data_IF_820410701388
#
_entry.id   IF_820410701388
#
_cell.length_a   1.000
_cell.length_b   1.000
_cell.length_c   1.000
_cell.angle_alpha   90.00
_cell.angle_beta   90.00
_cell.angle_gamma   90.00
#
_symmetry.space_group_name_H-M   'P 1'
#
loop_
_entity.id
_entity.type
_entity.pdbx_description
1 polymer ?
#
# COMPACT_ATOMS: atom_id res chain seq x y z
N UNK A 1 -22.86 0.35 3.91
CA UNK A 1 -23.85 1.20 4.19
C UNK A 1 -23.35 2.48 5.04
N UNK A 2 -24.23 3.52 4.67
CA UNK A 2 -24.07 4.71 5.50
C UNK A 2 -24.03 4.46 7.11
N UNK A 3 -24.13 3.73 7.71
CA UNK A 3 -24.21 3.19 9.27
C UNK A 3 -22.20 2.81 9.47
N UNK A 4 -21.66 2.31 8.77
CA UNK A 4 -20.53 2.00 8.77
C UNK A 4 -19.98 3.01 8.51
N UNK A 5 -19.72 3.75 7.40
CA UNK A 5 -19.21 4.92 7.24
C UNK A 5 -19.48 5.93 8.04
N UNK A 6 -20.29 6.41 9.18
CA UNK A 6 -20.14 7.22 9.81
C UNK A 6 -19.61 6.74 11.10
N UNK A 7 -19.61 5.62 11.36
CA UNK A 7 -18.47 4.89 12.53
C UNK A 7 -17.41 5.31 12.33
N UNK A 8 -16.78 5.04 11.31
CA UNK A 8 -15.31 5.33 10.71
C UNK A 8 -15.51 6.92 10.92
N UNK A 9 -15.58 7.52 10.42
CA UNK A 9 -15.37 8.99 10.38
C UNK A 9 -15.59 9.34 11.64
N UNK A 10 -16.39 8.92 12.15
CA UNK A 10 -16.69 9.53 13.76
C UNK A 10 -15.86 8.99 14.67
N UNK A 11 -15.06 7.89 14.23
CA UNK A 11 -13.93 7.55 14.85
C UNK A 11 -12.31 8.45 14.58
N UNK A 12 -12.41 8.65 12.98
CA UNK A 12 -11.20 9.52 12.81
C UNK A 12 -11.11 10.85 13.61
N UNK A 13 -12.75 11.49 13.36
CA UNK A 13 -12.80 13.23 14.25
C UNK A 13 -12.69 13.21 15.36
N UNK A 14 -12.47 11.79 16.33
CA UNK A 14 -12.50 12.00 18.05
C UNK A 14 -11.02 11.09 17.88
N UNK A 15 -9.98 11.26 17.39
CA UNK A 15 -9.00 10.45 17.35
C UNK A 15 -8.13 11.28 17.60
N UNK A 16 -7.12 11.97 18.60
CA UNK A 16 -6.25 13.04 18.66
C UNK A 16 -4.83 12.55 18.19
N UNK A 17 -4.59 11.20 18.03
CA UNK A 17 -3.07 10.95 17.28
C UNK A 17 -3.16 9.35 16.74
N UNK A 18 -3.08 9.10 15.39
CA UNK A 18 -2.66 7.93 15.09
C UNK A 18 -1.44 7.47 15.24
N UNK A 19 -2.33 5.98 16.09
CA UNK A 19 -0.82 5.17 16.10
C UNK A 19 -1.12 3.89 15.89
N UNK A 20 0.03 2.97 16.04
CA UNK A 20 0.01 1.52 15.26
C UNK A 20 1.25 0.39 15.75
N UNK A 21 1.14 -0.65 15.72
CA UNK A 21 1.83 -1.66 15.82
C UNK A 21 2.72 -2.25 14.97
N UNK A 22 3.89 -2.30 14.60
CA UNK A 22 4.55 -3.04 13.90
C UNK A 22 6.06 -3.83 14.28
N UNK A 23 5.49 -5.00 13.55
CA UNK A 23 6.47 -6.45 13.91
C UNK A 23 6.75 -7.11 12.56
N UNK A 24 7.38 -6.25 11.61
CA UNK A 24 7.95 -7.06 10.16
C UNK A 24 8.53 -8.34 10.73
N UNK A 25 8.00 -9.50 9.47
CA UNK A 25 9.26 -10.59 9.80
C UNK A 25 10.45 -10.34 8.84
N UNK A 26 11.34 -10.06 9.77
CA UNK A 26 12.20 -9.95 9.12
C UNK A 26 13.45 -10.98 8.95
N UNK A 27 14.48 -11.07 7.83
CA UNK A 27 14.81 -12.20 7.50
C UNK A 27 14.52 -13.45 6.63
N UNK A 28 13.07 -12.88 6.50
CA UNK A 28 12.31 -14.15 5.72
C UNK A 28 12.08 -13.95 4.21
N UNK A 29 12.10 -12.88 3.97
CA UNK A 29 12.52 -12.06 2.50
C UNK A 29 13.75 -11.19 2.19
N UNK A 30 13.96 -10.95 1.45
CA UNK A 30 14.83 -9.87 1.32
C UNK A 30 14.40 -8.62 1.85
N UNK A 31 15.37 -8.50 2.74
CA UNK A 31 15.25 -6.75 3.53
C UNK A 31 14.58 -5.79 2.89
N UNK A 32 14.68 -5.42 1.83
CA UNK A 32 14.09 -4.37 0.95
C UNK A 32 12.80 -4.30 0.38
N UNK A 33 12.41 -5.87 0.55
CA UNK A 33 10.37 -6.45 0.61
C UNK A 33 10.18 -5.73 1.85
N UNK A 34 10.75 -6.58 3.39
CA UNK A 34 10.44 -6.19 4.69
C UNK A 34 9.92 -4.53 4.98
N UNK A 35 11.92 -4.07 4.76
CA UNK A 35 11.43 -2.66 4.72
C UNK A 35 10.29 -1.92 4.11
N UNK A 36 10.51 -1.98 2.70
CA UNK A 36 9.41 -1.56 1.99
C UNK A 36 8.00 -1.78 2.17
N UNK A 37 7.70 -3.08 2.73
CA UNK A 37 6.54 -3.00 3.55
C UNK A 37 5.95 -2.33 4.31
N UNK A 38 6.95 -2.05 5.62
CA UNK A 38 6.87 -1.22 6.82
C UNK A 38 6.84 0.38 6.58
N UNK A 39 7.21 0.42 5.49
CA UNK A 39 7.72 1.64 5.11
C UNK A 39 6.30 1.85 4.43
N UNK A 40 5.42 1.59 3.67
CA UNK A 40 4.07 1.81 2.99
C UNK A 40 3.11 1.88 4.11
N UNK A 41 3.31 0.94 5.15
CA UNK A 41 2.43 1.18 6.56
C UNK A 41 2.53 1.93 7.22
N UNK A 42 3.88 2.60 7.36
CA UNK A 42 4.28 3.94 7.88
C UNK A 42 3.49 5.43 7.04
N UNK A 43 3.72 5.08 6.27
CA UNK A 43 3.42 6.30 5.44
C UNK A 43 2.18 6.38 5.54
N UNK A 44 0.73 5.20 5.09
CA UNK A 44 -0.22 4.75 5.78
C UNK A 44 -0.69 5.68 6.83
N UNK A 45 -0.08 5.25 8.02
CA UNK A 45 -0.58 5.62 9.32
C UNK A 45 -0.51 7.34 9.26
N UNK A 46 0.69 7.51 8.84
CA UNK A 46 0.97 9.14 8.58
C UNK A 46 -0.26 9.87 7.99
N UNK A 47 -0.54 9.28 6.55
CA UNK A 47 -1.30 9.78 5.82
C UNK A 47 -3.24 9.58 6.36
N UNK A 48 -3.27 9.14 7.17
CA UNK A 48 -4.98 8.81 7.82
C UNK A 48 -4.94 10.59 8.55
N UNK A 49 -3.85 11.12 9.13
CA UNK A 49 -4.53 12.30 9.47
C UNK A 49 -3.45 13.61 9.14
N UNK A 50 -2.33 13.30 8.11
CA UNK A 50 -1.13 14.47 7.61
C UNK A 50 -0.78 15.13 8.50
N UNK A 51 -0.58 13.82 10.22
CA UNK A 51 0.17 14.21 10.80
C UNK A 51 1.54 13.12 11.45
N UNK A 52 2.33 13.71 12.10
CA UNK A 52 2.85 12.30 12.91
C UNK A 52 1.86 11.33 13.37
N UNK A 53 2.11 10.25 13.50
CA UNK A 53 1.72 9.06 14.26
C UNK A 53 2.57 8.38 15.28
N UNK A 54 2.15 7.88 16.14
CA UNK A 54 3.03 6.46 17.10
C UNK A 54 3.45 5.78 16.52
N UNK A 55 4.59 4.98 16.85
CA UNK A 55 4.59 3.79 16.80
C UNK A 55 4.64 3.23 18.23
N UNK A 56 3.46 2.79 18.68
CA UNK A 56 3.13 2.45 19.95
C UNK A 56 3.89 0.87 19.96
N UNK A 57 4.17 -0.36 19.04
CA UNK A 57 4.34 -1.24 19.37
C UNK A 57 5.49 -1.99 18.32
N UNK A 58 6.66 -2.22 19.25
CA UNK A 58 7.64 -2.99 18.08
C UNK A 58 8.69 -4.13 19.22
N UNK A 59 8.98 -4.57 17.96
CA UNK A 59 9.82 -5.81 18.70
C UNK A 59 11.64 -5.30 19.01
N UNK A 60 11.95 -4.95 20.10
CA UNK A 60 13.28 -5.00 20.34
C UNK A 60 14.11 -6.28 19.58
N UNK A 61 13.68 -7.11 19.45
CA UNK A 61 14.63 -8.54 19.25
C UNK A 61 13.38 -10.00 18.07
N UNK A 62 13.23 -10.26 19.07
CA UNK A 62 12.56 -11.31 18.16
C UNK A 62 10.96 -11.30 18.69
N UNK A 63 9.94 -11.99 18.13
CA UNK A 63 8.53 -12.05 18.27
C UNK A 63 8.32 -13.52 19.40
N UNK A 64 7.38 -13.93 19.64
CA UNK A 64 7.10 -15.26 20.04
C UNK A 64 5.40 -15.98 19.49
N UNK A 65 5.04 -15.57 18.57
CA UNK A 65 3.79 -15.42 17.92
C UNK A 65 3.96 -15.91 16.55
N UNK A 66 5.06 -15.53 15.68
CA UNK A 66 5.36 -15.90 14.42
C UNK A 66 5.76 -17.35 14.51
N UNK A 67 5.14 -18.20 12.93
CA UNK A 67 5.55 -19.52 13.06
C UNK A 67 6.90 -19.63 13.09
N UNK A 68 8.20 -18.88 12.96
CA UNK A 68 9.34 -18.55 13.17
C UNK A 68 9.82 -17.11 13.52
N UNK A 69 10.48 -17.44 14.81
CA UNK A 69 10.70 -15.61 15.56
C UNK A 69 11.95 -15.55 15.34
N UNK A 70 12.64 -14.99 14.46
CA UNK A 70 13.95 -15.26 13.89
C UNK A 70 14.32 -13.49 14.74
N UNK A 71 15.58 -13.79 14.69
CA UNK A 71 15.94 -12.52 15.53
C UNK A 71 16.68 -11.83 14.83
N UNK A 72 16.57 -10.66 14.94
CA UNK A 72 17.20 -9.27 13.95
C UNK A 72 18.37 -9.39 14.57
N UNK A 73 18.97 -9.40 12.98
CA UNK A 73 20.86 -8.84 13.10
C UNK A 73 21.14 -7.68 13.81
N UNK A 74 22.26 -7.23 14.35
CA UNK A 74 22.79 -6.60 14.58
C UNK A 74 22.76 -5.12 14.01
N UNK A 75 21.89 -4.18 14.36
CA UNK A 75 22.33 -2.88 13.53
C UNK A 75 20.70 -2.82 12.67
N UNK A 76 19.90 -3.93 12.70
CA UNK A 76 18.76 -3.61 12.18
C UNK A 76 17.21 -3.21 13.09
N UNK A 77 17.51 -3.13 14.31
CA UNK A 77 16.63 -2.35 15.22
C UNK A 77 17.04 -0.87 15.54
N UNK A 78 17.86 -0.12 15.04
CA UNK A 78 18.42 0.74 14.79
C UNK A 78 17.74 1.33 13.46
N UNK A 79 18.08 0.68 12.56
CA UNK A 79 17.32 0.87 11.07
C UNK A 79 16.21 0.88 10.83
N UNK A 80 15.41 0.13 11.50
CA UNK A 80 14.02 -0.04 11.28
C UNK A 80 13.34 1.42 12.16
N UNK A 81 14.21 1.36 13.44
CA UNK A 81 13.40 2.63 14.62
C UNK A 81 13.59 3.90 13.85
N UNK A 82 14.66 4.15 12.97
CA UNK A 82 15.04 5.01 11.79
C UNK A 82 14.04 5.42 11.04
N UNK A 83 13.66 4.31 10.68
CA UNK A 83 13.18 4.52 9.16
C UNK A 83 11.48 4.48 9.38
N UNK A 84 11.02 4.14 10.90
CA UNK A 84 9.69 4.46 11.65
C UNK A 84 9.45 6.34 11.47
N UNK A 85 10.63 6.88 12.13
CA UNK A 85 10.88 8.18 12.17
C UNK A 85 10.85 8.88 10.61
N UNK A 86 11.59 8.62 10.07
CA UNK A 86 11.55 9.22 8.70
C UNK A 86 10.69 8.82 7.86
N UNK A 87 9.39 8.28 7.78
CA UNK A 87 8.32 8.22 7.53
C UNK A 87 7.08 8.97 8.37
N UNK A 88 7.68 9.83 9.47
CA UNK A 88 6.91 10.19 10.14
C UNK A 88 6.08 10.04 11.69
N UNK A 89 6.95 8.89 12.16
CA UNK A 89 7.15 8.45 13.78
C UNK A 89 7.30 9.29 14.65
N UNK A 90 6.92 10.24 15.52
CA UNK A 90 7.51 10.98 16.52
C UNK A 90 7.60 9.69 17.67
N UNK A 91 7.32 8.75 17.70
CA UNK A 91 7.45 7.62 18.98
C UNK A 91 8.25 6.54 18.12
N UNK A 92 9.69 5.97 18.73
CA UNK A 92 9.50 4.37 19.06
C UNK A 92 9.84 3.90 20.12
N UNK A 93 8.15 2.67 20.47
CA UNK A 93 8.20 1.94 21.92
C UNK A 93 8.28 0.80 21.48
N UNK A 94 8.78 -0.08 22.58
CA UNK A 94 9.12 -1.65 22.59
C UNK A 94 8.29 -2.28 23.23
N UNK A 95 7.61 -3.06 22.77
CA UNK A 95 7.13 -4.13 23.87
C UNK A 95 8.09 -5.24 23.78
N UNK A 96 8.51 -5.63 25.16
CA UNK A 96 8.73 -5.00 26.23
C UNK A 96 9.80 -4.60 26.94
N UNK A 97 9.78 -3.80 27.73
CA UNK A 97 11.03 -3.59 29.03
C UNK A 97 11.64 -4.31 29.57
N UNK A 98 10.87 -5.53 30.06
CA UNK A 98 11.62 -6.49 30.77
C UNK A 98 10.38 -7.73 30.71
N UNK A 99 11.21 -8.85 29.97
CA UNK A 99 10.87 -9.95 29.72
C UNK A 99 9.85 -10.74 30.76
N UNK A 100 8.47 -11.05 30.60
CA UNK A 100 7.55 -12.07 31.27
C UNK A 100 8.57 -13.29 31.82
N UNK A 101 8.48 -14.04 33.18
CA UNK A 101 8.46 -15.21 33.32
C UNK A 101 7.35 -16.05 33.05
N UNK A 102 6.36 -15.28 32.76
CA UNK A 102 4.97 -16.42 32.64
C UNK A 102 4.19 -16.30 31.54
N UNK A 103 3.32 -16.98 31.45
CA UNK A 103 1.91 -16.42 30.81
C UNK A 103 2.62 -16.54 29.06
N UNK A 104 1.91 -16.46 28.29
CA UNK A 104 2.13 -16.91 26.59
C UNK A 104 3.17 -15.96 25.99
N UNK A 105 3.42 -15.12 26.46
CA UNK A 105 4.29 -13.83 26.14
C UNK A 105 5.92 -14.05 26.77
N UNK A 106 6.22 -14.88 27.59
CA UNK A 106 7.27 -15.22 28.02
C UNK A 106 8.26 -15.75 27.65
N UNK A 107 8.30 -15.52 26.17
CA UNK A 107 9.66 -15.53 25.37
C UNK A 107 9.51 -14.73 24.05
N UNK A 108 8.81 -13.76 24.26
CA UNK A 108 8.43 -12.30 23.67
C UNK A 108 10.10 -11.73 24.03
N UNK A 109 10.70 -11.26 22.98
CA UNK A 109 11.72 -10.09 23.11
C UNK A 109 11.28 -8.89 23.82
N UNK A 110 12.59 -8.76 24.57
CA UNK A 110 12.59 -7.23 25.30
C UNK A 110 13.64 -6.48 25.46
N UNK A 111 13.51 -5.26 26.26
CA UNK A 111 14.50 -4.70 26.51
C UNK A 111 15.99 -5.19 27.15
N UNK A 112 15.37 -6.01 28.43
CA UNK A 112 15.80 -6.85 29.50
C UNK A 112 15.51 -8.04 29.34
N UNK A 113 15.92 -9.26 29.26
CA UNK A 113 15.72 -10.21 28.61
C UNK A 113 16.07 -11.04 30.00
N UNK A 114 16.09 -12.74 29.33
CA UNK A 114 15.94 -13.15 30.83
C UNK A 114 17.26 -13.30 31.27
N UNK A 115 18.23 -13.40 29.72
CA UNK A 115 19.69 -13.97 29.98
C UNK A 115 20.61 -12.54 30.94
N UNK A 116 19.81 -11.46 30.55
CA UNK A 116 20.84 -10.35 31.42
C UNK A 116 20.37 -9.31 31.44
N UNK A 117 20.70 -8.18 32.10
CA UNK A 117 20.78 -6.67 32.16
C UNK A 117 21.21 -6.07 31.01
N UNK A 118 21.94 -4.37 31.05
CA UNK A 118 22.64 -3.86 29.99
C UNK A 118 23.83 -4.49 29.33
N UNK A 119 23.95 -5.60 29.81
CA UNK A 119 25.52 -6.13 28.99
C UNK A 119 24.74 -6.42 28.01
N UNK A 120 23.59 -6.71 27.68
CA UNK A 120 22.96 -7.88 26.54
C UNK A 120 23.46 -7.09 25.00
N UNK A 121 23.55 -7.06 24.19
CA UNK A 121 23.58 -6.74 22.66
C UNK A 121 22.50 -5.73 22.50
N UNK A 122 21.11 -5.91 22.65
CA UNK A 122 19.78 -5.72 22.43
C UNK A 122 19.93 -4.38 23.55
N UNK A 123 19.92 -4.39 24.83
CA UNK A 123 20.17 -3.22 25.67
C UNK A 123 21.09 -2.31 24.90
N UNK A 124 22.27 -2.87 24.48
CA UNK A 124 23.33 -1.47 24.11
C UNK A 124 22.45 -0.55 22.84
N UNK A 125 21.93 -1.61 21.56
CA UNK A 125 21.09 -1.20 20.32
C UNK A 125 20.33 -0.59 21.07
N UNK A 126 19.52 -0.72 21.82
CA UNK A 126 18.18 0.47 22.25
C UNK A 126 18.59 1.46 22.94
N UNK A 127 19.92 1.10 23.53
CA UNK A 127 20.66 2.61 24.31
C UNK A 127 21.50 3.07 22.91
N UNK A 128 21.90 2.91 21.35
CA UNK A 128 22.03 3.98 20.72
C UNK A 128 21.07 3.85 19.78
N UNK A 129 20.30 3.24 19.85
CA UNK A 129 18.86 4.31 18.97
C UNK A 129 18.28 5.00 19.72
N UNK A 130 18.20 5.35 21.19
CA UNK A 130 17.71 6.19 21.95
C UNK A 130 18.82 7.25 21.59
N UNK A 131 20.02 7.19 21.57
CA UNK A 131 21.07 7.95 21.24
C UNK A 131 20.80 8.73 20.04
N UNK A 132 20.72 7.89 18.89
CA UNK A 132 20.38 8.98 18.00
C UNK A 132 18.93 9.40 17.33
N UNK A 133 17.99 9.07 18.39
CA UNK A 133 16.88 9.69 18.15
C UNK A 133 16.67 11.28 18.72
N UNK A 134 17.57 10.88 19.80
CA UNK A 134 17.70 12.68 20.83
C UNK A 134 18.22 13.68 19.74
N UNK A 135 19.43 13.22 19.20
CA UNK A 135 19.69 14.23 17.76
C UNK A 135 18.94 14.20 16.18
N UNK A 136 17.88 13.43 16.63
CA UNK A 136 16.44 14.04 16.10
C UNK A 136 15.37 14.75 16.47
N UNK A 137 15.81 15.11 17.82
CA UNK A 137 14.67 15.64 18.79
C UNK A 137 14.27 17.01 17.73
N UNK A 138 14.65 17.71 17.09
CA UNK A 138 14.53 18.93 16.39
C UNK A 138 13.46 18.70 15.33
N UNK A 139 13.23 17.46 14.89
CA UNK A 139 12.27 17.17 13.72
C UNK A 139 10.76 16.28 14.27
N UNK A 140 10.80 16.26 15.83
CA UNK A 140 9.67 16.10 16.03
C UNK A 140 8.26 17.11 16.04
N UNK A 141 6.99 16.57 15.90
CA UNK A 141 6.01 17.33 15.18
C UNK A 141 6.41 17.53 13.88
N UNK A 142 7.31 16.98 13.13
CA UNK A 142 7.35 18.03 11.99
C UNK A 142 6.37 16.76 10.73
N UNK A 143 6.08 17.05 9.63
CA UNK A 143 5.40 16.70 8.49
C UNK A 143 6.23 16.99 7.01
N UNK A 144 6.19 15.91 6.17
CA UNK A 144 6.68 15.69 4.90
C UNK A 144 5.66 16.02 4.09
N UNK A 145 5.56 16.40 3.13
CA UNK A 145 4.55 16.99 2.13
C UNK A 145 4.98 16.16 0.93
N UNK A 146 4.17 15.23 0.72
CA UNK A 146 4.24 14.51 -0.81
C UNK A 146 3.24 15.13 -1.97
N UNK A 147 3.69 14.72 -3.11
CA UNK A 147 3.36 15.08 -4.19
C UNK A 147 2.68 14.01 -5.23
N UNK A 148 2.77 13.03 -4.73
CA UNK A 148 2.15 12.11 -5.20
C UNK A 148 1.12 11.25 -4.89
N UNK A 149 -0.21 10.43 -4.95
CA UNK A 149 -1.08 10.08 -4.24
C UNK A 149 -1.67 8.24 -4.26
N UNK A 150 -1.46 8.07 -3.29
CA UNK A 150 -2.20 6.75 -4.00
C UNK A 150 -3.91 6.61 -2.99
N UNK A 151 -4.99 6.39 -3.91
CA UNK A 151 -6.22 6.00 -3.61
C UNK A 151 -6.52 4.44 -2.79
N UNK A 152 -6.38 4.27 -1.86
CA UNK A 152 -6.61 3.21 -1.12
C UNK A 152 -8.34 3.59 -0.59
N UNK A 153 -9.09 2.30 -1.00
CA UNK A 153 -10.33 2.15 -0.77
C UNK A 153 -10.40 0.74 0.06
N UNK A 154 -10.94 1.01 1.25
CA UNK A 154 -11.52 -0.33 1.55
C UNK A 154 -12.55 -0.83 1.51
N UNK A 155 -13.64 -0.20 0.70
CA UNK A 155 -14.98 -0.92 0.48
C UNK A 155 -15.01 -1.12 -1.10
N UNK A 156 -13.98 -0.79 -2.08
CA UNK A 156 -13.58 -1.01 -3.07
C UNK A 156 -12.65 -2.55 -3.05
N UNK A 157 -11.50 -2.51 -2.09
CA UNK A 157 -11.12 -3.81 -1.18
C UNK A 157 -11.95 -4.75 -1.54
N UNK A 158 -13.20 -4.50 -0.04
CA UNK A 158 -13.88 -6.04 0.11
C UNK A 158 -14.50 -6.11 -1.11
N UNK A 159 -15.51 -5.36 -1.55
CA UNK A 159 -16.43 -5.60 -2.95
C UNK A 159 -15.42 -6.79 -3.40
N UNK A 160 -14.25 -5.66 -3.93
CA UNK A 160 -13.32 -6.93 -4.51
C UNK A 160 -13.14 -8.02 -4.09
N UNK A 161 -12.46 -8.32 -3.13
CA UNK A 161 -12.30 -9.88 -2.41
C UNK A 161 -13.46 -10.42 -2.57
N UNK A 162 -15.14 -10.39 -2.02
CA UNK A 162 -16.15 -10.70 -2.26
C UNK A 162 -16.29 -11.08 -3.61
N UNK A 163 -16.48 -10.06 -4.61
CA UNK A 163 -17.20 -10.67 -5.81
C UNK A 163 -16.16 -12.24 -6.80
N UNK A 164 -16.90 -12.34 -7.31
CA UNK A 164 -16.98 -13.40 -8.12
C UNK A 164 -16.87 -13.20 -9.69
N UNK A 165 -15.59 -12.68 -10.16
CA UNK A 165 -15.12 -12.15 -11.45
C UNK A 165 -14.76 -13.14 -12.01
N UNK A 166 -14.33 -12.83 -13.31
CA UNK A 166 -13.49 -13.56 -14.25
C UNK A 166 -12.08 -14.33 -14.05
N UNK A 167 -11.74 -13.84 -13.13
CA UNK A 167 -10.63 -14.67 -12.36
C UNK A 167 -10.59 -14.48 -10.72
N UNK A 168 -11.01 -15.51 -10.36
CA UNK A 168 -11.35 -15.36 -8.23
C UNK A 168 -10.06 -16.20 -7.55
N UNK A 169 -8.73 -16.25 -8.73
CA UNK A 169 -7.82 -16.26 -7.67
C UNK A 169 -6.21 -15.25 -8.00
N UNK A 170 -5.89 -15.17 -6.98
CA UNK A 170 -4.03 -14.41 -7.07
C UNK A 170 -4.84 -12.93 -7.73
N UNK A 171 -6.02 -12.30 -7.54
CA UNK A 171 -6.20 -10.54 -7.42
C UNK A 171 -6.22 -10.06 -6.14
N UNK A 172 -5.23 -9.80 -5.75
CA UNK A 172 -4.86 -9.20 -4.66
C UNK A 172 -4.46 -7.50 -4.67
N UNK A 173 -5.56 -6.67 -4.72
CA UNK A 173 -6.03 -5.31 -4.21
C UNK A 173 -4.29 -4.97 -3.84
N UNK A 174 -4.07 -5.19 -2.89
CA UNK A 174 -2.85 -5.24 -1.67
C UNK A 174 -1.38 -5.47 -2.89
N UNK A 175 -1.52 -6.27 -3.33
CA UNK A 175 -0.47 -6.28 -4.23
C UNK A 175 -0.20 -5.28 -5.43
N UNK A 176 -1.09 -4.67 -5.70
CA UNK A 176 -1.29 -3.64 -6.90
C UNK A 176 -0.78 -2.25 -6.13
N UNK A 177 -1.66 -2.16 -5.39
CA UNK A 177 -1.01 -0.96 -3.91
C UNK A 177 0.53 -1.14 -4.19
N UNK A 178 1.50 -1.86 -3.49
CA UNK A 178 2.53 -2.38 -3.18
C UNK A 178 2.83 -2.21 -4.73
N UNK A 179 2.67 -2.26 -5.27
CA UNK A 179 3.63 -2.39 -6.70
C UNK A 179 3.79 -0.53 -7.25
N UNK A 180 2.79 0.26 -7.33
CA UNK A 180 2.33 1.18 -7.07
C UNK A 180 3.71 2.26 -6.37
N UNK A 181 3.33 2.01 -4.98
CA UNK A 181 3.94 2.42 -3.98
C UNK A 181 5.52 2.18 -4.36
N UNK A 182 6.11 0.73 -4.41
CA UNK A 182 7.39 0.76 -4.70
C UNK A 182 8.05 1.15 -5.90
N UNK A 183 7.02 1.40 -6.65
CA UNK A 183 7.97 2.08 -8.03
C UNK A 183 8.21 3.36 -7.57
N UNK A 184 7.24 4.32 -6.86
CA UNK A 184 7.60 5.53 -6.48
C UNK A 184 9.00 5.49 -5.20
N UNK A 185 8.63 4.67 -4.29
CA UNK A 185 9.15 4.82 -3.52
C UNK A 185 10.89 4.69 -4.24
N UNK A 186 11.34 4.02 -4.82
CA UNK A 186 12.67 4.02 -6.09
C UNK A 186 12.69 5.14 -6.50
N UNK A 187 11.81 5.73 -7.38
CA UNK A 187 12.24 7.26 -7.50
C UNK A 187 12.08 8.02 -6.46
N UNK A 188 11.83 7.46 -4.84
CA UNK A 188 12.33 8.74 -4.18
C UNK A 188 11.45 9.53 -3.81
N UNK A 189 10.08 9.43 -4.27
CA UNK A 189 8.69 9.81 -4.29
C UNK A 189 8.29 9.62 -2.64
N UNK A 190 7.51 10.80 -2.11
CA UNK A 190 6.65 10.69 -1.22
C UNK A 190 5.53 10.09 -1.54
N UNK A 191 4.54 9.52 -0.72
CA UNK A 191 3.16 9.25 -1.03
C UNK A 191 2.20 9.43 -0.07
N UNK A 192 0.79 9.92 -0.16
CA UNK A 192 0.21 9.96 0.59
C UNK A 192 -0.85 8.74 0.22
N UNK A 193 -1.59 7.97 1.44
CA UNK A 193 -3.20 7.53 1.12
C UNK A 193 -4.05 8.32 0.94
N UNK A 194 -4.74 8.04 0.49
CA UNK A 194 -6.25 8.92 0.31
C UNK A 194 -7.28 8.19 -0.06
N UNK A 195 -8.59 8.59 0.85
CA UNK A 195 -9.33 8.01 0.52
C UNK A 195 -10.57 8.66 -0.50
N UNK A 196 -11.18 7.76 -1.04
CA UNK A 196 -12.40 8.49 -2.20
C UNK A 196 -12.88 9.74 -1.77
N UNK A 197 -13.57 10.21 -0.48
CA UNK A 197 -13.82 11.44 -0.10
C UNK A 197 -12.61 12.48 -0.01
N UNK A 198 -11.35 12.39 0.45
CA UNK A 198 -10.58 13.47 0.50
C UNK A 198 -10.53 14.04 -0.94
N UNK A 199 -10.07 15.51 -0.61
CA UNK A 199 -9.20 16.30 -1.83
C UNK A 199 -8.73 15.84 -2.60
N UNK A 200 -8.21 15.79 -3.78
CA UNK A 200 -6.51 15.28 -4.77
C UNK A 200 -5.79 16.90 -4.82
N UNK A 201 -6.81 17.84 -4.55
CA UNK A 201 -6.08 19.24 -4.66
C UNK A 201 -4.44 19.16 -3.67
N UNK A 202 -3.72 19.64 -4.52
CA UNK A 202 -2.33 19.81 -4.18
C UNK A 202 -1.53 18.80 -4.34
N UNK A 203 -1.85 17.68 -5.10
CA UNK A 203 -1.03 16.65 -5.42
C UNK A 203 -0.63 16.77 -7.09
N UNK A 204 0.26 16.29 -7.52
CA UNK A 204 0.60 16.61 -9.40
C UNK A 204 0.46 15.00 -9.71
N UNK A 205 0.20 14.03 -8.94
CA UNK A 205 0.19 12.60 -9.34
C UNK A 205 -0.58 12.05 -8.34
N UNK A 206 -2.26 11.69 -9.14
CA UNK A 206 -2.84 10.44 -8.01
C UNK A 206 -2.89 8.75 -8.94
N UNK A 207 -2.34 7.84 -8.05
CA UNK A 207 -2.62 6.67 -8.78
C UNK A 207 -4.14 6.13 -7.87
N UNK A 208 -4.71 5.55 -8.92
CA UNK A 208 -6.06 4.66 -8.45
C UNK A 208 -5.30 3.25 -8.51
N UNK A 209 -4.96 2.12 -7.85
CA UNK A 209 -4.76 0.85 -8.41
C UNK A 209 -6.41 0.24 -7.75
N UNK A 210 -6.50 -0.60 -9.37
CA UNK A 210 -7.83 -1.42 -8.74
C UNK A 210 -9.56 -0.67 -8.08
N UNK A 211 -9.38 0.43 -8.50
CA UNK A 211 -10.55 1.25 -7.91
C UNK A 211 -11.94 0.76 -8.18
N UNK A 212 -12.18 -0.59 -8.18
CA UNK A 212 -13.49 -1.01 -8.24
C UNK A 212 -14.36 -0.58 -8.07
N UNK A 213 -14.72 -0.24 -6.91
CA UNK A 213 -16.11 0.14 -6.70
C UNK A 213 -16.06 1.99 -6.85
N UNK A 214 -16.95 2.82 -7.23
CA UNK A 214 -17.05 4.26 -7.17
C UNK A 214 -17.89 4.68 -6.47
N UNK A 215 -17.61 5.50 -5.56
CA UNK A 215 -18.58 6.54 -4.57
C UNK A 215 -19.04 7.39 -5.60
N UNK A 216 -20.54 7.83 -5.02
CA UNK A 216 -20.91 8.79 -5.82
C UNK A 216 -19.93 10.16 -5.77
N UNK A 217 -19.77 10.85 -6.98
CA UNK A 217 -19.02 12.02 -6.96
C UNK A 217 -17.65 11.94 -7.02
N UNK A 218 -16.89 10.76 -7.18
CA UNK A 218 -15.52 10.55 -7.45
C UNK A 218 -15.26 11.01 -9.00
N UNK A 219 -16.04 10.81 -9.86
CA UNK A 219 -15.69 10.80 -11.08
C UNK A 219 -15.71 12.61 -11.38
N UNK A 220 -16.39 12.82 -11.03
CA UNK A 220 -16.43 14.91 -10.69
C UNK A 220 -15.39 14.76 -10.35
N UNK A 221 -14.37 14.60 -9.10
CA UNK A 221 -13.65 15.17 -8.57
C UNK A 221 -12.52 14.96 -9.29
N UNK A 222 -12.15 13.21 -10.13
CA UNK A 222 -11.49 12.85 -10.88
C UNK A 222 -10.96 13.88 -12.12
N UNK A 223 -12.18 14.54 -12.65
CA UNK A 223 -12.73 15.08 -14.12
C UNK A 223 -11.63 16.33 -12.90
N UNK A 224 -12.57 17.24 -12.53
CA UNK A 224 -11.77 18.47 -12.29
C UNK A 224 -10.28 18.36 -11.98
N UNK A 225 -9.33 17.37 -10.97
CA UNK A 225 -8.22 17.10 -10.88
C UNK A 225 -7.30 16.98 -11.81
N UNK A 226 -8.30 16.70 -13.03
CA UNK A 226 -7.32 16.06 -14.41
C UNK A 226 -7.35 17.60 -15.17
N UNK A 227 -8.41 17.82 -15.33
CA UNK A 227 -8.86 19.86 -15.78
C UNK A 227 -7.45 20.97 -15.41
N UNK A 228 -7.47 20.53 -14.00
CA UNK A 228 -6.71 21.32 -12.86
C UNK A 228 -5.32 21.51 -13.43
N UNK A 229 -4.86 20.37 -14.35
CA UNK A 229 -3.61 20.08 -14.86
C UNK A 229 -3.24 18.97 -13.96
N UNK A 230 -3.42 18.01 -12.99
CA UNK A 230 -2.87 17.22 -12.03
C UNK A 230 -3.14 15.44 -13.39
N UNK A 231 -2.12 14.47 -12.85
CA UNK A 231 -2.10 13.18 -13.50
C UNK A 231 -2.97 12.55 -13.14
N UNK A 232 -3.77 11.69 -13.47
CA UNK A 232 -4.74 11.10 -12.79
C UNK A 232 -3.87 9.24 -13.64
N UNK A 233 -3.84 8.07 -12.63
CA UNK A 233 -3.23 6.98 -13.24
C UNK A 233 -4.36 6.13 -12.25
N UNK A 234 -5.34 5.25 -13.59
CA UNK A 234 -6.07 4.49 -13.33
C UNK A 234 -5.24 3.12 -13.40
N UNK A 235 -5.27 1.94 -12.74
CA UNK A 235 -5.17 0.41 -13.59
C UNK A 235 -6.55 -0.44 -14.16
N UNK A 236 -6.02 -1.45 -14.25
CA UNK A 236 -7.21 -2.02 -14.94
C UNK A 236 -8.33 -2.48 -13.84
N UNK A 237 -9.81 -3.03 -14.51
CA UNK A 237 -10.67 -3.30 -13.34
C UNK A 237 -10.91 -2.09 -12.48
N UNK A 238 -11.50 -1.13 -12.96
CA UNK A 238 -11.73 0.05 -11.61
C UNK A 238 -13.02 0.27 -12.42
N UNK A 239 -13.35 1.30 -11.94
CA UNK A 239 -15.20 1.93 -12.06
C UNK A 239 -16.04 0.97 -12.43
N UNK A 240 -16.26 -0.12 -11.59
CA UNK A 240 -16.96 -1.19 -12.28
C UNK A 240 -18.15 -1.34 -11.37
N UNK A 241 -18.14 -1.10 -10.25
CA UNK A 241 -19.43 -1.06 -9.68
C UNK A 241 -19.97 0.07 -8.54
N UNK A 242 -20.90 0.54 -7.70
CA UNK A 242 -21.54 1.53 -7.40
C UNK A 242 -21.44 1.14 -6.33
N UNK A 243 -21.31 2.30 -5.33
CA UNK A 243 -21.19 1.65 -3.18
C UNK A 243 -22.37 1.10 -2.94
N UNK A 244 -23.24 0.85 -3.94
CA UNK A 244 -23.64 -1.09 -3.40
C UNK A 244 -23.37 -2.22 -3.76
N UNK A 245 -22.56 -2.21 -4.41
CA UNK A 245 -21.76 -3.40 -5.36
C UNK A 245 -22.83 -3.42 -6.96
N UNK A 246 -23.24 -2.48 -7.25
CA UNK A 246 -23.82 -2.24 -8.49
C UNK A 246 -22.93 -2.47 -10.12
N UNK A 247 -23.19 -3.33 -10.55
CA UNK A 247 -22.32 -3.06 -12.13
C UNK A 247 -23.06 -1.95 -12.50
N UNK A 248 -21.98 -0.81 -12.72
CA UNK A 248 -22.63 -0.02 -14.10
C UNK A 248 -22.92 -0.52 -14.92
N UNK A 249 -23.76 0.04 -15.81
CA UNK A 249 -24.20 -0.09 -17.24
C UNK A 249 -23.79 0.70 -18.74
N UNK A 250 -22.85 0.30 -19.37
CA UNK A 250 -22.29 0.95 -20.41
C UNK A 250 -20.79 0.93 -20.42
N UNK A 251 -20.88 0.54 -19.63
CA UNK A 251 -18.70 0.38 -19.61
C UNK A 251 -18.13 1.02 -18.68
N UNK A 252 -16.74 0.56 -19.26
CA UNK A 252 -15.94 0.88 -17.44
C UNK A 252 -14.57 1.83 -18.25
N UNK A 253 -13.78 2.67 -17.55
CA UNK A 253 -14.29 3.25 -16.61
C UNK A 253 -15.88 3.91 -16.38
N UNK A 254 -16.62 4.30 -15.16
CA UNK A 254 -17.95 4.36 -15.50
C UNK A 254 -18.00 6.21 -15.03
N UNK A 255 -18.30 6.76 -15.97
CA UNK A 255 -18.56 8.33 -15.81
C UNK A 255 -17.10 9.11 -16.35
N UNK A 256 -16.00 8.37 -16.86
CA UNK A 256 -14.97 8.62 -17.32
C UNK A 256 -14.15 8.28 -18.37
N UNK A 257 -15.48 7.54 -18.97
CA UNK A 257 -14.49 7.52 -20.10
C UNK A 257 -13.97 8.29 -21.41
N UNK A 258 -14.49 9.66 -21.94
CA UNK A 258 -14.57 10.82 -22.29
C UNK A 258 -12.95 11.33 -21.44
N UNK A 259 -12.96 11.46 -20.65
CA UNK A 259 -10.90 11.65 -19.90
C UNK A 259 -9.86 11.01 -19.94
N UNK A 260 -10.32 9.53 -20.02
CA UNK A 260 -9.73 8.90 -20.39
C UNK A 260 -9.05 8.45 -21.64
N UNK A 261 -10.04 9.06 -22.60
CA UNK A 261 -10.75 8.95 -24.35
C UNK A 261 -10.28 7.35 -24.47
N UNK A 262 -11.08 6.57 -23.70
CA UNK A 262 -10.90 5.02 -23.71
C UNK A 262 -12.50 4.82 -23.09
N UNK A 263 -12.57 3.04 -23.58
CA UNK A 263 -13.55 2.37 -23.24
C UNK A 263 -12.85 0.93 -22.74
N UNK A 264 -13.10 0.03 -21.83
CA UNK A 264 -13.14 -1.22 -21.64
C UNK A 264 -14.18 -1.71 -22.22
N UNK A 265 -14.08 -3.14 -22.78
CA UNK A 265 -15.11 -3.57 -23.83
C UNK A 265 -15.33 -5.12 -23.33
N UNK A 266 -14.60 -5.84 -22.77
CA UNK A 266 -14.10 -7.50 -22.75
C UNK A 266 -13.14 -7.10 -21.39
N UNK A 267 -13.03 -8.31 -20.42
CA UNK A 267 -11.78 -9.08 -19.69
C UNK A 267 -11.35 -10.43 -20.41
N UNK A 268 -10.18 -10.43 -20.22
CA UNK A 268 -10.09 -12.05 -20.73
C UNK A 268 -8.71 -12.17 -19.55
N UNK A 269 -9.56 -13.44 -18.91
CA UNK A 269 -8.83 -13.70 -17.40
C UNK A 269 -7.93 -15.17 -17.96
N UNK A 270 -6.15 -14.99 -17.68
CA UNK A 270 -5.29 -15.46 -18.23
C UNK A 270 -4.97 -16.86 -16.99
N UNK A 271 -4.99 -18.18 -17.36
CA UNK A 271 -4.47 -18.79 -16.03
C UNK A 271 -3.21 -18.90 -15.77
N UNK A 272 -2.98 -19.26 -14.44
CA UNK A 272 -1.49 -19.42 -13.77
C UNK A 272 -0.50 -19.67 -14.64
N UNK A 273 -0.53 -20.45 -15.60
CA UNK A 273 0.52 -21.06 -16.61
C UNK A 273 0.50 -20.10 -18.12
N UNK A 274 -0.72 -19.34 -17.97
CA UNK A 274 -0.55 -18.28 -19.33
C UNK A 274 0.04 -16.94 -18.93
N UNK A 275 0.69 -16.43 -20.10
CA UNK A 275 1.45 -15.44 -20.42
C UNK A 275 0.89 -14.81 -21.71
N UNK A 276 0.06 -13.16 -21.51
CA UNK A 276 0.61 -12.15 -22.49
C UNK A 276 1.81 -11.25 -22.68
N UNK A 277 1.67 -10.67 -23.72
CA UNK A 277 2.58 -9.76 -24.26
C UNK A 277 2.05 -8.62 -24.20
N UNK A 278 2.35 -7.53 -23.58
CA UNK A 278 2.37 -6.10 -24.27
C UNK A 278 3.60 -5.63 -24.98
N UNK A 279 3.33 -5.31 -25.80
CA UNK A 279 4.51 -4.27 -26.85
C UNK A 279 4.13 -3.10 -27.27
N UNK A 280 4.70 -2.00 -27.03
CA UNK A 280 5.78 -0.85 -27.03
C UNK A 280 6.69 -0.25 -26.94
N UNK A 281 7.10 0.92 -27.56
CA UNK A 281 8.25 1.97 -27.33
C UNK A 281 9.10 0.65 -27.79
N UNK A 282 9.55 -0.44 -28.13
CA UNK A 282 10.70 -1.08 -28.26
C UNK A 282 11.05 -2.47 -27.39
N UNK A 283 10.35 -2.54 -26.71
CA UNK A 283 10.19 -3.07 -25.48
C UNK A 283 8.51 -4.31 -25.49
N UNK A 284 8.92 -5.17 -24.50
CA UNK A 284 8.35 -6.38 -24.28
C UNK A 284 7.79 -6.52 -22.65
N UNK A 285 6.58 -6.71 -22.36
CA UNK A 285 6.40 -6.62 -20.79
C UNK A 285 5.38 -7.88 -20.78
N UNK A 286 5.56 -9.01 -20.04
CA UNK A 286 5.24 -9.80 -19.63
C UNK A 286 3.55 -9.37 -18.53
N UNK A 287 2.48 -9.88 -19.51
CA UNK A 287 1.34 -9.55 -18.66
C UNK A 287 0.53 -11.20 -17.89
N UNK A 288 0.08 -10.91 -17.32
CA UNK A 288 -0.35 -12.02 -16.45
C UNK A 288 -1.72 -11.36 -15.73
N UNK A 289 -2.25 -12.45 -15.18
CA UNK A 289 -3.83 -12.51 -14.69
C UNK A 289 -5.03 -11.61 -14.87
N UNK A 290 -4.88 -10.60 -15.49
CA UNK A 290 -5.75 -10.12 -16.94
C UNK A 290 -5.33 -9.32 -17.97
N UNK A 291 -6.46 -9.08 -18.68
CA UNK A 291 -5.89 -8.02 -20.20
C UNK A 291 -7.76 -7.64 -20.18
N UNK A 292 -7.45 -5.93 -19.69
CA UNK A 292 -8.67 -5.32 -20.27
C UNK A 292 -8.46 -5.02 -21.95
N UNK A 293 -9.58 -5.34 -22.38
CA UNK A 293 -9.88 -5.61 -23.83
C UNK A 293 -10.57 -3.95 -24.21
N UNK A 294 -9.28 -3.15 -24.47
CA UNK A 294 -10.01 -1.28 -24.44
C UNK A 294 -10.18 -1.22 -25.48
N UNK A 295 -11.24 -0.37 -26.34
CA UNK A 295 -11.61 0.74 -26.97
C UNK A 295 -10.97 1.88 -26.77
N UNK A 296 -10.39 2.81 -27.82
CA UNK A 296 -9.90 3.95 -27.74
C UNK A 296 -10.47 4.56 -28.44
N UNK A 297 -11.14 6.13 -27.80
CA UNK A 297 -11.61 7.40 -28.43
C UNK A 297 -10.97 8.60 -28.05
N UNK A 298 -9.65 8.63 -28.46
CA UNK A 298 -9.21 10.44 -28.09
C UNK A 298 -7.31 9.53 -27.28
N UNK A 299 -7.98 8.16 -26.71
CA UNK A 299 -6.68 8.23 -25.92
C UNK A 299 -5.29 8.04 -26.87
N UNK A 300 -4.31 7.71 -26.67
CA UNK A 300 -2.88 7.39 -27.42
C UNK A 300 -2.74 5.88 -26.57
N UNK A 301 -2.38 5.20 -27.27
CA UNK A 301 -1.72 3.50 -26.95
C UNK A 301 -0.70 3.38 -27.37
N UNK A 302 0.08 3.42 -25.69
CA UNK A 302 1.47 3.25 -26.08
C UNK A 302 1.58 1.70 -25.93
N UNK A 303 1.10 0.90 -25.35
CA UNK A 303 1.24 -0.64 -25.14
C UNK A 303 -0.15 -1.13 -26.01
N UNK A 304 0.21 -2.56 -26.45
CA UNK A 304 -0.84 -3.21 -27.19
C UNK A 304 -0.71 -4.57 -26.96
N UNK A 305 -1.37 -5.35 -26.28
CA UNK A 305 -1.86 -6.79 -26.28
C UNK A 305 -1.06 -7.83 -27.77
N UNK A 306 -0.04 -7.83 -27.53
CA UNK A 306 0.42 -8.83 -28.75
C UNK A 306 -0.63 -10.21 -29.21
N UNK A 307 -1.61 -10.52 -28.76
CA UNK A 307 -2.69 -11.52 -29.27
C UNK A 307 -3.83 -11.57 -28.18
N UNK A 308 -5.19 -11.75 -28.30
CA UNK A 308 -6.15 -11.90 -27.69
C UNK A 308 -5.92 -13.71 -27.82
N UNK A 309 -5.42 -14.46 -28.40
CA UNK A 309 -5.31 -15.84 -28.10
C UNK A 309 -3.76 -16.36 -27.71
N UNK A 310 -3.55 -16.98 -26.43
CA UNK A 310 -2.77 -17.33 -26.05
C UNK A 310 -1.07 -17.56 -27.20
N UNK A 311 -0.28 -17.21 -26.83
CA UNK A 311 0.81 -17.91 -27.64
C UNK A 311 1.36 -19.16 -26.97
N UNK A 312 0.57 -20.28 -26.88
CA UNK A 312 1.10 -21.65 -26.30
C UNK A 312 1.12 -22.68 -27.33
N UNK A 313 1.48 -22.02 -28.66
CA UNK A 313 1.67 -23.06 -29.09
C UNK A 313 3.01 -23.01 -29.88
N UNK A 314 4.18 -24.37 -29.93
CA UNK A 314 5.57 -23.81 -30.53
C UNK A 314 5.11 -24.14 -31.48
N UNK A 315 5.84 -23.06 -32.17
CA UNK A 315 6.25 -22.70 -33.57
C UNK A 315 6.71 -24.20 -34.18
N UNK A 316 5.78 -24.53 -34.90
CA UNK A 316 6.35 -26.24 -35.89
C UNK A 316 6.70 -25.52 -36.93
N UNK A 317 8.33 -25.63 -36.33
CA UNK A 317 9.01 -25.75 -38.05
C UNK A 317 8.69 -27.11 -38.57
#
# INVERSE_FOLDING_TARGET
SLRRRQRQMCIRDRIDVVSWDNYPTWHKEAEEVTALDAALQHDFMRSLMKKPFLLMESCPTSTNWQSVSKLKRPGLLKAASLQAVAHGSDSVQYFQIRQSRGASEKFHGAVIDHYGGKDTRVFREVTETGEALLDLAQIAGSTTKAQAAILHDCESRWAMEDAQGPRNMGLHYMNTVKKVYGGLRKLGVNVDFLDMEESLSGYRIVFAPMLYLFRAGIEEKIRNFVADGGTFVMTYWSGVVDENDLCFLGGTPHGLMDVFGLRSTELDALYDQDVNAGVGEGKTYEIRNFCDLVKTNGAETLLAYLSLIHISEPTRH
#
